data_IF_944880862425
#
_entry.id   IF_944880862425
#
_cell.length_a   1.000
_cell.length_b   1.000
_cell.length_c   1.000
_cell.angle_alpha   90.00
_cell.angle_beta   90.00
_cell.angle_gamma   90.00
#
_symmetry.space_group_name_H-M   'P 1'
#
loop_
_entity.id
_entity.type
_entity.pdbx_description
1 polymer ?
#
# COMPACT_ATOMS: atom_id res chain seq x y z
N UNK A 1 -23.27 -32.84 3.89
CA UNK A 1 -21.69 -33.06 4.22
C UNK A 1 -21.54 -31.54 4.90
N UNK A 2 -21.56 -31.74 6.73
CA UNK A 2 -20.84 -30.57 7.37
C UNK A 2 -19.11 -30.58 7.18
N UNK A 3 -18.94 -29.50 7.25
CA UNK A 3 -17.94 -29.07 6.83
C UNK A 3 -17.17 -29.11 7.91
N UNK A 4 -16.50 -29.79 7.88
CA UNK A 4 -14.97 -30.43 9.40
C UNK A 4 -14.88 -29.15 9.88
N UNK A 5 -15.26 -28.42 11.22
CA UNK A 5 -14.53 -27.34 12.14
C UNK A 5 -13.31 -27.22 11.97
N UNK A 6 -12.54 -25.79 10.91
CA UNK A 6 -11.74 -25.36 11.17
C UNK A 6 -10.45 -25.67 12.55
N UNK A 7 -9.46 -26.33 12.44
CA UNK A 7 -8.08 -26.55 13.57
C UNK A 7 -8.25 -25.07 13.62
N UNK A 8 -7.67 -24.67 14.84
CA UNK A 8 -7.18 -23.82 15.60
C UNK A 8 -6.03 -22.76 14.61
N UNK A 9 -5.38 -23.67 13.91
CA UNK A 9 -4.37 -23.30 13.35
C UNK A 9 -4.80 -22.69 11.93
N UNK A 10 -5.57 -23.30 11.34
CA UNK A 10 -5.76 -23.30 10.10
C UNK A 10 -7.10 -22.05 10.44
N UNK A 11 -7.66 -21.63 11.47
CA UNK A 11 -8.35 -20.27 11.69
C UNK A 11 -7.35 -19.19 12.02
N UNK A 12 -6.31 -19.63 12.71
CA UNK A 12 -5.26 -18.29 12.78
C UNK A 12 -4.26 -18.21 11.08
N UNK A 13 -4.55 -19.01 10.64
CA UNK A 13 -3.58 -18.74 8.66
C UNK A 13 -5.04 -18.15 8.46
N UNK A 14 -6.18 -18.41 8.15
CA UNK A 14 -7.32 -17.32 7.53
C UNK A 14 -7.15 -15.66 8.23
N UNK A 15 -7.20 -16.03 9.21
CA UNK A 15 -7.18 -14.35 10.40
C UNK A 15 -5.94 -14.02 9.93
N UNK A 16 -4.55 -14.53 9.47
CA UNK A 16 -3.21 -13.53 9.08
C UNK A 16 -3.74 -13.14 7.31
N UNK A 17 -4.02 -14.28 6.55
CA UNK A 17 -4.63 -14.48 5.37
C UNK A 17 -5.33 -12.94 5.27
N UNK A 18 -6.92 -12.70 5.68
CA UNK A 18 -7.41 -11.87 5.82
C UNK A 18 -7.21 -10.95 6.14
N UNK A 19 -5.85 -10.52 7.59
CA UNK A 19 -5.90 -9.14 7.75
C UNK A 19 -4.46 -8.47 6.69
N UNK A 20 -3.80 -9.65 6.29
CA UNK A 20 -3.08 -9.41 4.90
C UNK A 20 -3.52 -8.50 3.75
N UNK A 21 -5.35 -9.15 3.67
CA UNK A 21 -5.80 -8.20 2.58
C UNK A 21 -6.57 -7.21 3.12
N UNK A 22 -6.84 -6.97 4.09
CA UNK A 22 -7.96 -5.76 4.25
C UNK A 22 -6.45 -4.97 4.37
N UNK A 23 -5.87 -5.09 5.51
CA UNK A 23 -4.72 -3.92 5.12
C UNK A 23 -4.16 -3.38 3.83
N UNK A 24 -4.20 -4.25 2.87
CA UNK A 24 -4.70 -3.85 1.47
C UNK A 24 -5.46 -3.19 0.85
N UNK A 25 -6.74 -3.10 1.16
CA UNK A 25 -8.09 -2.27 0.90
C UNK A 25 -7.76 -1.29 2.17
N UNK A 26 -7.58 -1.11 2.79
CA UNK A 26 -7.72 0.32 4.12
C UNK A 26 -6.91 1.79 2.86
N UNK A 27 -6.20 1.77 2.50
CA UNK A 27 -5.23 2.16 1.53
C UNK A 27 -5.64 2.48 0.54
N UNK A 28 -6.12 1.54 -0.34
CA UNK A 28 -6.93 1.62 -1.82
C UNK A 28 -8.26 2.14 -2.04
N UNK A 29 -8.84 2.26 -1.08
CA UNK A 29 -10.25 3.24 -0.69
C UNK A 29 -10.37 4.61 -1.40
N UNK A 30 -8.92 4.85 -0.43
CA UNK A 30 -8.73 6.46 -0.68
C UNK A 30 -7.85 7.20 -2.02
N UNK A 31 -7.51 6.62 -2.77
CA UNK A 31 -6.28 6.88 -4.01
C UNK A 31 -7.10 6.84 -5.00
N UNK A 32 -6.68 7.93 -5.83
CA UNK A 32 -7.23 8.08 -7.02
C UNK A 32 -6.66 6.74 -8.04
N UNK A 33 -6.59 7.06 -9.31
CA UNK A 33 -6.31 5.79 -10.37
C UNK A 33 -4.80 6.02 -10.29
N UNK A 34 -4.39 7.08 -10.69
CA UNK A 34 -2.45 7.27 -10.78
C UNK A 34 -2.08 6.60 -9.41
N UNK A 35 -2.90 7.17 -8.02
CA UNK A 35 -1.58 6.56 -7.46
C UNK A 35 -2.31 5.10 -6.68
N UNK A 36 -3.07 4.31 -7.46
CA UNK A 36 -3.40 3.52 -7.22
C UNK A 36 -2.20 2.33 -8.56
N UNK A 37 -1.97 2.85 -9.58
CA UNK A 37 -1.07 2.65 -10.42
C UNK A 37 0.33 2.53 -9.99
N UNK A 38 0.76 3.67 -9.14
CA UNK A 38 2.19 3.49 -8.77
C UNK A 38 2.31 2.58 -7.38
N UNK A 39 1.39 2.31 -6.79
CA UNK A 39 1.44 1.52 -5.73
C UNK A 39 1.42 0.26 -5.94
N UNK A 40 0.76 0.08 -7.31
CA UNK A 40 0.77 -1.18 -7.90
C UNK A 40 2.46 -1.86 -8.23
N UNK A 41 2.96 -0.73 -9.35
CA UNK A 41 4.46 -0.55 -9.65
C UNK A 41 5.42 -1.18 -8.65
N UNK A 42 5.16 -0.07 -7.66
CA UNK A 42 5.82 0.35 -6.25
C UNK A 42 6.15 -1.35 -5.54
N UNK A 43 4.86 -2.42 -5.15
CA UNK A 43 4.78 -3.28 -5.16
C UNK A 43 5.32 -4.38 -6.21
N UNK A 44 5.15 -4.40 -7.18
CA UNK A 44 5.90 -5.01 -8.22
C UNK A 44 7.20 -5.19 -8.43
N UNK A 45 7.89 -4.01 -8.06
CA UNK A 45 9.31 -3.76 -8.28
C UNK A 45 9.93 -4.12 -6.89
N UNK A 46 9.36 -3.68 -5.81
CA UNK A 46 9.89 -4.11 -4.17
C UNK A 46 9.45 -4.90 -3.45
N UNK A 47 8.58 -5.55 -3.53
CA UNK A 47 8.03 -6.87 -2.99
C UNK A 47 7.78 -6.04 -1.57
N UNK A 48 7.18 -4.49 -1.23
CA UNK A 48 6.92 -4.16 -0.30
C UNK A 48 5.62 -4.20 0.36
N UNK A 49 5.24 -4.79 1.40
CA UNK A 49 3.96 -4.54 1.66
C UNK A 49 3.12 -3.28 1.99
N UNK A 50 2.08 -3.36 2.57
CA UNK A 50 1.56 -1.53 2.73
C UNK A 50 2.03 -0.79 3.26
N UNK A 51 2.46 -1.31 5.16
CA UNK A 51 2.75 -0.92 5.92
C UNK A 51 4.19 -0.31 5.83
N UNK A 52 5.04 -0.88 4.27
CA UNK A 52 6.43 -0.31 4.75
C UNK A 52 6.31 0.51 3.14
N UNK A 53 5.38 0.65 2.52
CA UNK A 53 4.87 1.45 1.37
C UNK A 53 4.67 2.50 2.16
N UNK A 54 3.60 2.50 3.10
CA UNK A 54 3.13 4.11 3.95
C UNK A 54 3.52 4.71 4.30
N UNK A 55 4.55 3.63 5.38
CA UNK A 55 5.49 4.41 6.16
C UNK A 55 6.50 5.32 5.31
N UNK A 56 7.10 4.32 4.02
CA UNK A 56 7.87 5.49 3.26
C UNK A 56 7.16 6.52 2.65
N UNK A 57 6.07 6.28 2.06
CA UNK A 57 5.52 7.31 1.71
C UNK A 57 5.45 8.59 2.20
N UNK A 58 5.09 8.68 3.66
CA UNK A 58 4.84 9.33 4.30
C UNK A 58 6.12 10.43 4.92
N UNK A 59 7.26 9.56 5.41
CA UNK A 59 8.78 9.54 4.88
C UNK A 59 9.12 10.52 3.93
N UNK A 60 9.14 10.03 3.19
CA UNK A 60 9.37 10.83 1.98
C UNK A 60 8.91 12.07 1.79
N UNK A 61 8.03 12.02 1.56
CA UNK A 61 6.85 13.38 1.24
C UNK A 61 7.24 14.09 2.50
N UNK A 62 7.11 14.43 3.70
CA UNK A 62 8.01 15.13 4.70
C UNK A 62 9.30 15.23 4.32
N UNK A 63 10.55 14.46 3.92
CA UNK A 63 11.69 15.06 3.70
C UNK A 63 11.72 15.67 2.30
N UNK A 64 10.70 15.09 1.18
CA UNK A 64 10.54 16.45 0.36
C UNK A 64 10.29 17.86 0.83
N UNK A 65 9.34 17.81 1.36
CA UNK A 65 8.85 19.02 1.88
C UNK A 65 10.04 19.61 2.29
N UNK A 66 10.96 19.57 3.93
CA UNK A 66 11.74 19.50 4.56
C UNK A 66 13.06 20.26 3.55
N UNK A 67 13.17 19.63 2.20
CA UNK A 67 13.89 19.74 1.12
C UNK A 67 13.68 20.57 0.18
N UNK A 68 12.51 21.44 0.40
CA UNK A 68 11.74 22.06 -0.57
C UNK A 68 11.81 21.90 -1.67
N UNK A 69 11.98 20.31 -2.03
CA UNK A 69 11.95 19.23 -3.13
C UNK A 69 10.45 19.63 -3.61
N UNK A 70 9.30 19.40 -2.69
CA UNK A 70 7.84 19.27 -2.81
C UNK A 70 7.24 19.78 -4.03
N UNK A 71 7.31 21.26 -4.71
CA UNK A 71 6.44 21.43 -5.56
C UNK A 71 7.33 20.72 -6.73
N UNK A 72 8.58 21.22 -7.02
CA UNK A 72 9.33 20.21 -7.76
C UNK A 72 8.50 18.55 -8.14
N UNK A 73 8.51 18.03 -6.93
CA UNK A 73 8.47 16.59 -7.26
C UNK A 73 6.48 16.86 -7.51
N UNK A 74 5.84 17.55 -6.99
CA UNK A 74 4.28 17.51 -7.30
C UNK A 74 4.44 17.62 -9.13
N UNK A 75 5.04 18.93 -9.32
CA UNK A 75 4.65 19.54 -11.09
C UNK A 75 4.95 18.14 -11.69
N UNK A 76 6.34 17.16 -11.32
CA UNK A 76 6.54 15.88 -12.27
C UNK A 76 5.76 15.23 -11.72
N UNK A 77 5.20 14.95 -11.42
CA UNK A 77 4.37 13.86 -10.63
C UNK A 77 2.87 14.28 -11.62
N UNK A 78 2.73 15.75 -12.09
CA UNK A 78 1.30 16.13 -12.55
C UNK A 78 1.82 15.97 -14.66
N UNK A 79 2.95 16.24 -14.57
CA UNK A 79 3.40 16.33 -15.61
C UNK A 79 3.43 15.10 -16.38
N UNK A 80 3.82 13.76 -15.90
CA UNK A 80 3.87 12.45 -16.08
C UNK A 80 2.48 11.78 -15.71
N UNK A 81 1.26 12.01 -15.17
CA UNK A 81 -0.26 11.53 -15.10
C UNK A 81 0.38 10.48 -14.00
N UNK A 82 1.11 10.85 -12.70
CA UNK A 82 1.12 9.86 -11.43
C UNK A 82 0.65 10.63 -10.14
#
# INVERSE_FOLDING_TARGET
MKKEPLSNAEKQKRYRERQKERGKQEIRGYMTQEAKECYQLITEQTGWNDSIIMSNAIRLTYAAYKNGQIALLNSWLKKNNL
#
